data_IF_087084093526
#
_entry.id   IF_087084093526
#
_cell.length_a   1.000
_cell.length_b   1.000
_cell.length_c   1.000
_cell.angle_alpha   90.00
_cell.angle_beta   90.00
_cell.angle_gamma   90.00
#
_symmetry.space_group_name_H-M   'P 1'
#
loop_
_entity.id
_entity.type
_entity.pdbx_description
1 polymer ?
#
# COMPACT_ATOMS: atom_id res chain seq x y z
N UNK A 1 -32.99 -2.01 -25.39
CA UNK A 1 -33.39 -1.05 -24.82
C UNK A 1 -31.58 -0.89 -23.91
N UNK A 2 -30.69 -0.18 -24.36
CA UNK A 2 -29.41 0.31 -23.70
C UNK A 2 -29.94 0.27 -22.18
N UNK A 3 -29.54 -0.33 -21.28
CA UNK A 3 -29.54 0.49 -19.59
C UNK A 3 -28.46 1.31 -19.55
N UNK A 4 -28.79 2.42 -18.78
CA UNK A 4 -28.14 3.59 -18.91
C UNK A 4 -26.70 3.77 -17.52
N UNK A 5 -25.97 3.41 -17.97
CA UNK A 5 -24.86 2.75 -17.17
C UNK A 5 -24.02 4.04 -16.32
N UNK A 6 -24.02 3.67 -15.25
CA UNK A 6 -22.92 4.90 -14.58
C UNK A 6 -21.36 4.83 -15.03
N UNK A 7 -21.09 6.02 -15.70
CA UNK A 7 -19.26 5.96 -16.56
C UNK A 7 -18.16 5.87 -15.77
N UNK A 8 -18.57 6.45 -13.78
CA UNK A 8 -18.11 6.62 -13.02
C UNK A 8 -17.85 5.77 -12.46
N UNK A 9 -18.78 4.79 -12.40
CA UNK A 9 -18.81 3.91 -11.38
C UNK A 9 -19.72 2.49 -11.72
N UNK A 10 -19.78 2.59 -12.85
CA UNK A 10 -20.37 0.87 -13.81
C UNK A 10 -22.10 0.66 -13.29
N UNK A 11 -22.86 1.50 -12.05
CA UNK A 11 -23.53 1.28 -11.80
C UNK A 11 -25.19 1.31 -12.54
N UNK A 12 -25.41 0.78 -12.95
CA UNK A 12 -27.09 0.79 -13.50
C UNK A 12 -28.26 1.25 -12.61
N UNK A 13 -27.97 1.79 -11.48
CA UNK A 13 -28.98 2.65 -10.41
C UNK A 13 -29.09 4.11 -11.05
N UNK A 14 -29.64 4.35 -11.91
CA UNK A 14 -29.65 5.98 -12.63
C UNK A 14 -30.85 6.63 -12.38
N UNK A 15 -31.51 7.67 -11.74
CA UNK A 15 -32.79 8.20 -11.84
C UNK A 15 -32.65 9.92 -12.26
N UNK A 16 -33.66 10.14 -12.91
CA UNK A 16 -33.89 11.77 -13.27
C UNK A 16 -34.76 12.45 -12.53
N UNK A 17 -33.47 13.46 -12.18
CA UNK A 17 -33.94 14.62 -11.40
C UNK A 17 -33.81 16.25 -12.64
N UNK A 18 -34.73 16.99 -12.46
CA UNK A 18 -34.56 18.51 -12.94
C UNK A 18 -33.99 18.34 -14.14
N UNK A 19 -33.76 17.13 -15.06
CA UNK A 19 -32.92 17.78 -16.58
C UNK A 19 -31.44 16.81 -16.26
N UNK A 20 -31.16 15.65 -15.12
CA UNK A 20 -30.01 15.43 -15.12
C UNK A 20 -30.09 13.90 -15.25
N UNK A 21 -29.62 13.15 -15.61
CA UNK A 21 -29.32 11.53 -14.40
C UNK A 21 -28.41 11.53 -13.54
N UNK A 22 -29.09 11.13 -12.11
CA UNK A 22 -28.23 10.74 -11.16
C UNK A 22 -27.69 9.54 -10.72
N UNK A 23 -26.93 9.19 -10.97
CA UNK A 23 -26.38 7.74 -9.87
C UNK A 23 -27.27 7.54 -8.40
N UNK A 24 -27.51 6.89 -8.44
CA UNK A 24 -28.09 6.31 -6.77
C UNK A 24 -27.15 5.66 -6.22
N UNK A 25 -26.32 5.06 -7.03
CA UNK A 25 -24.86 4.55 -6.08
C UNK A 25 -23.88 5.31 -5.20
N UNK A 26 -23.44 6.37 -6.45
CA UNK A 26 -22.09 7.73 -6.53
C UNK A 26 -22.60 8.43 -6.29
N UNK A 27 -24.16 9.20 -6.55
CA UNK A 27 -24.17 10.59 -6.64
C UNK A 27 -24.20 11.38 -8.00
N UNK A 28 -23.19 10.77 -9.06
CA UNK A 28 -22.41 11.52 -10.03
C UNK A 28 -23.96 12.16 -10.76
N UNK A 29 -23.89 13.13 -11.42
CA UNK A 29 -24.94 13.82 -11.57
C UNK A 29 -24.58 14.02 -13.63
N UNK A 30 -24.79 13.70 -14.19
CA UNK A 30 -24.87 13.69 -15.80
C UNK A 30 -25.95 14.62 -16.47
N UNK A 31 -25.66 15.03 -17.85
CA UNK A 31 -26.66 15.55 -18.01
C UNK A 31 -28.40 14.72 -18.76
N UNK A 32 -29.46 14.46 -19.45
CA UNK A 32 -30.25 14.02 -19.65
C UNK A 32 -30.15 14.80 -21.24
N UNK A 33 -29.44 13.99 -21.72
CA UNK A 33 -29.51 14.56 -23.70
C UNK A 33 -30.27 14.27 -24.27
N UNK A 34 -31.62 14.21 -23.58
CA UNK A 34 -32.75 14.30 -24.69
C UNK A 34 -32.86 14.78 -26.53
N UNK A 35 -31.56 14.79 -26.89
CA UNK A 35 -32.23 14.73 -28.63
C UNK A 35 -30.87 14.58 -29.30
N UNK A 36 -31.27 13.74 -30.47
CA UNK A 36 -30.59 13.28 -31.20
C UNK A 36 -30.33 14.57 -32.27
N UNK A 37 -28.99 15.69 -32.12
CA UNK A 37 -28.50 16.27 -33.30
C UNK A 37 -27.69 16.94 -33.17
N UNK A 38 -26.19 17.23 -33.80
CA UNK A 38 -24.85 18.03 -33.31
C UNK A 38 -25.31 19.53 -33.20
N UNK A 39 -25.11 19.86 -31.87
CA UNK A 39 -24.45 21.16 -31.46
C UNK A 39 -23.59 21.11 -30.48
N UNK A 40 -22.35 21.88 -30.21
CA UNK A 40 -21.59 22.15 -29.47
C UNK A 40 -21.74 23.13 -28.94
N UNK A 41 -22.53 23.06 -27.22
CA UNK A 41 -22.84 24.52 -27.05
C UNK A 41 -21.88 24.45 -25.32
N UNK A 42 -20.90 25.26 -25.71
CA UNK A 42 -19.96 25.98 -24.94
C UNK A 42 -21.29 26.01 -23.81
N UNK A 43 -20.97 25.67 -22.33
CA UNK A 43 -21.77 26.04 -21.14
C UNK A 43 -20.77 26.57 -20.06
N UNK A 44 -21.00 27.85 -19.62
CA UNK A 44 -20.30 29.14 -18.59
C UNK A 44 -19.10 28.33 -17.83
N UNK A 45 -18.44 29.44 -17.39
CA UNK A 45 -17.04 29.49 -17.04
C UNK A 45 -17.60 28.74 -14.85
N UNK A 46 -17.37 27.17 -15.18
CA UNK A 46 -17.09 26.37 -13.41
C UNK A 46 -15.43 26.57 -13.83
N UNK A 47 -14.44 26.36 -12.73
CA UNK A 47 -13.30 26.52 -12.81
C UNK A 47 -13.25 25.04 -13.78
N UNK A 48 -12.38 24.94 -14.59
CA UNK A 48 -11.93 23.95 -15.79
C UNK A 48 -11.09 23.29 -14.98
N UNK A 49 -11.25 21.89 -13.77
CA UNK A 49 -10.75 20.99 -13.53
C UNK A 49 -9.73 20.68 -14.72
N UNK A 50 -8.47 20.69 -14.16
CA UNK A 50 -7.51 20.21 -15.91
C UNK A 50 -7.94 18.45 -15.57
N UNK A 51 -7.65 17.91 -17.07
CA UNK A 51 -7.62 16.60 -16.64
C UNK A 51 -7.31 15.30 -15.73
N UNK A 52 -5.78 16.42 -14.93
CA UNK A 52 -5.04 15.64 -14.61
C UNK A 52 -5.40 15.61 -12.88
N UNK A 53 -6.28 17.15 -12.55
CA UNK A 53 -7.06 16.90 -10.98
C UNK A 53 -8.28 16.17 -11.11
N UNK A 54 -8.96 16.32 -12.28
CA UNK A 54 -9.93 14.86 -11.81
C UNK A 54 -9.38 13.60 -11.76
N UNK A 55 -8.30 13.19 -12.58
CA UNK A 55 -7.84 11.76 -12.49
C UNK A 55 -6.97 11.52 -10.79
N UNK A 56 -6.67 13.16 -9.79
CA UNK A 56 -6.52 12.62 -8.70
C UNK A 56 -7.50 12.51 -7.92
N UNK A 57 -9.25 12.93 -8.19
CA UNK A 57 -10.33 13.13 -7.53
C UNK A 57 -10.68 11.60 -8.06
N UNK A 58 -10.61 11.22 -8.83
CA UNK A 58 -10.89 9.36 -8.93
C UNK A 58 -9.93 8.47 -8.26
N UNK A 59 -8.94 8.61 -8.24
CA UNK A 59 -7.66 7.96 -7.64
C UNK A 59 -7.88 7.74 -6.18
N UNK A 60 -7.87 9.20 -5.62
CA UNK A 60 -8.12 9.21 -4.07
C UNK A 60 -9.63 8.47 -3.49
N UNK A 61 -10.99 9.00 -4.58
CA UNK A 61 -12.19 8.53 -4.58
C UNK A 61 -12.07 6.84 -4.04
N UNK A 62 -11.31 6.30 -5.05
CA UNK A 62 -11.73 5.05 -5.73
C UNK A 62 -10.75 4.55 -4.09
N UNK A 63 -9.50 4.47 -3.78
CA UNK A 63 -8.79 4.55 -2.55
C UNK A 63 -9.98 5.10 -0.94
N UNK A 64 -10.52 6.03 -1.31
CA UNK A 64 -11.32 6.36 0.07
C UNK A 64 -12.74 4.88 -0.10
N UNK A 65 -12.95 4.49 -1.12
CA UNK A 65 -14.06 3.41 -1.17
C UNK A 65 -13.72 1.85 -0.97
N UNK A 66 -11.92 1.99 -1.07
CA UNK A 66 -11.31 0.69 -1.07
C UNK A 66 -11.56 -0.66 -2.70
N UNK A 67 -11.70 0.84 -3.68
CA UNK A 67 -11.57 0.37 -4.94
C UNK A 67 -10.17 -0.41 -5.42
N UNK A 68 -9.28 -0.78 -4.87
CA UNK A 68 -8.02 -1.09 -5.74
C UNK A 68 -8.03 -1.12 -6.59
N UNK A 69 -8.98 -1.88 -7.83
CA UNK A 69 -8.66 -1.81 -8.76
C UNK A 69 -8.45 -0.48 -9.95
N UNK A 70 -9.49 0.28 -9.75
CA UNK A 70 -10.14 1.81 -10.10
C UNK A 70 -8.69 2.69 -9.57
N UNK A 71 -8.59 2.67 -8.16
CA UNK A 71 -7.02 3.04 -7.87
C UNK A 71 -6.12 3.39 -7.69
N UNK A 72 -5.32 1.60 -8.60
CA UNK A 72 -4.91 1.71 -9.48
C UNK A 72 -4.19 2.14 -10.85
N UNK A 73 -5.40 1.96 -11.58
CA UNK A 73 -5.69 2.56 -12.91
C UNK A 73 -5.51 3.83 -12.26
N UNK A 74 -6.19 4.66 -11.87
CA UNK A 74 -5.79 6.18 -12.28
C UNK A 74 -4.78 6.97 -11.59
N UNK A 75 -4.18 5.91 -10.66
CA UNK A 75 -2.49 6.33 -10.54
C UNK A 75 -1.88 6.16 -11.49
N UNK A 76 -2.16 5.12 -12.00
CA UNK A 76 -1.33 4.23 -13.53
C UNK A 76 -1.10 5.53 -14.65
N UNK A 77 -2.83 6.35 -14.51
CA UNK A 77 -2.69 7.22 -15.35
C UNK A 77 -2.03 8.48 -15.45
N UNK A 78 -2.02 8.55 -14.17
CA UNK A 78 -1.74 10.52 -13.62
C UNK A 78 -0.25 10.21 -13.62
N UNK A 79 0.49 8.69 -13.86
CA UNK A 79 2.28 8.74 -14.15
C UNK A 79 2.57 9.04 -15.23
N UNK A 80 1.11 8.20 -15.96
CA UNK A 80 1.76 8.73 -17.75
C UNK A 80 1.66 10.18 -17.89
N UNK A 81 0.83 11.26 -17.45
CA UNK A 81 0.54 12.50 -17.11
C UNK A 81 1.72 13.07 -16.32
N UNK A 82 2.10 12.99 -15.55
CA UNK A 82 3.36 13.41 -14.64
C UNK A 82 3.72 12.66 -13.72
N UNK A 83 5.05 11.89 -14.60
CA UNK A 83 5.88 10.74 -14.28
C UNK A 83 6.98 11.04 -12.84
N UNK A 84 6.74 12.25 -12.62
CA UNK A 84 7.28 12.77 -11.17
C UNK A 84 6.49 13.26 -9.85
N UNK A 85 5.02 12.21 -10.13
CA UNK A 85 3.94 12.69 -8.66
C UNK A 85 4.40 11.49 -7.82
N UNK A 86 4.78 11.96 -6.85
CA UNK A 86 5.11 11.21 -5.57
C UNK A 86 3.85 10.49 -5.14
N UNK A 87 2.75 10.57 -5.02
CA UNK A 87 1.87 10.27 -4.72
C UNK A 87 1.10 8.98 -5.64
N UNK A 88 1.05 9.47 -6.65
CA UNK A 88 0.76 8.17 -7.89
C UNK A 88 2.04 7.29 -8.18
N UNK A 89 3.56 7.67 -8.00
CA UNK A 89 4.14 6.85 -7.78
C UNK A 89 4.16 5.56 -6.45
N UNK A 90 4.16 6.30 -5.86
CA UNK A 90 3.85 5.05 -4.12
C UNK A 90 2.35 4.17 -4.61
N UNK A 91 1.23 5.06 -4.49
CA UNK A 91 0.14 4.40 -4.70
C UNK A 91 -0.22 3.51 -5.77
N UNK A 92 0.33 3.60 -7.22
CA UNK A 92 0.06 2.27 -8.04
C UNK A 92 0.83 1.47 -7.65
N UNK A 93 2.50 1.46 -7.05
CA UNK A 93 2.97 0.32 -6.49
C UNK A 93 2.33 -0.20 -5.56
N UNK A 94 2.02 0.06 -4.76
CA UNK A 94 0.89 -0.36 -3.45
C UNK A 94 -0.63 -0.94 -4.10
N UNK A 95 -1.11 -0.02 -4.92
CA UNK A 95 -2.44 -0.97 -5.02
C UNK A 95 -2.30 -1.95 -5.96
N UNK A 96 -1.43 -2.24 -7.00
CA UNK A 96 -0.71 -3.59 -7.45
C UNK A 96 -0.43 -4.33 -7.08
N UNK A 97 0.31 -4.36 -5.74
CA UNK A 97 0.56 -5.14 -4.42
C UNK A 97 -0.58 -5.61 -3.89
N UNK A 98 -1.32 -4.74 -3.98
CA UNK A 98 -2.61 -4.84 -2.99
C UNK A 98 -3.62 -6.02 -4.07
N UNK A 99 -3.65 -6.29 -5.36
CA UNK A 99 -4.32 -6.67 -6.21
C UNK A 99 -3.76 -7.98 -6.19
N UNK A 100 -2.18 -8.67 -6.11
CA UNK A 100 -1.56 -9.81 -5.88
C UNK A 100 -2.21 -10.52 -5.08
N UNK A 101 -3.16 -11.76 -5.35
CA UNK A 101 -3.16 -12.90 -4.57
C UNK A 101 -2.45 -13.06 -3.07
N UNK A 102 -0.87 -13.05 -3.60
CA UNK A 102 0.18 -13.66 -2.54
C UNK A 102 1.24 -12.45 -3.26
N UNK A 103 2.20 -11.99 -1.95
CA UNK A 103 3.40 -11.29 -2.19
C UNK A 103 4.31 -12.22 -2.19
N UNK A 104 4.99 -12.47 -3.40
CA UNK A 104 6.20 -13.16 -3.87
C UNK A 104 7.26 -12.16 -3.68
N UNK A 105 8.69 -12.74 -3.92
CA UNK A 105 9.55 -11.74 -4.22
C UNK A 105 9.41 -10.85 -5.04
N UNK A 106 9.66 -11.16 -6.43
CA UNK A 106 9.02 -9.80 -7.51
C UNK A 106 7.85 -8.77 -7.06
N UNK A 107 6.75 -9.65 -6.41
CA UNK A 107 5.62 -8.46 -6.42
C UNK A 107 6.56 -7.94 -5.12
N UNK A 108 7.17 -7.90 -4.17
CA UNK A 108 7.91 -7.47 -3.05
C UNK A 108 8.81 -6.27 -3.75
N UNK A 109 9.74 -6.83 -4.63
CA UNK A 109 10.78 -6.05 -5.44
C UNK A 109 9.91 -4.99 -5.98
N UNK A 110 9.06 -5.24 -7.16
CA UNK A 110 7.99 -4.03 -7.57
C UNK A 110 7.34 -2.85 -6.75
N UNK A 111 6.94 -3.43 -5.32
CA UNK A 111 6.27 -2.74 -4.87
C UNK A 111 7.54 -1.98 -3.81
N UNK A 112 8.93 -2.19 -3.70
CA UNK A 112 9.76 -1.92 -2.94
C UNK A 112 10.58 -0.69 -4.02
N UNK A 113 10.22 -0.75 -5.27
CA UNK A 113 10.96 0.02 -6.32
C UNK A 113 9.94 1.15 -6.48
N UNK A 114 8.39 0.93 -6.17
CA UNK A 114 7.99 2.03 -6.02
C UNK A 114 7.38 3.03 -5.46
N UNK A 115 7.80 2.89 -4.04
CA UNK A 115 8.13 3.35 -2.71
C UNK A 115 9.69 3.99 -2.88
N UNK A 116 10.53 3.28 -3.19
CA UNK A 116 11.88 4.05 -3.48
C UNK A 116 12.08 4.75 -4.06
N UNK A 117 11.14 4.91 -5.53
CA UNK A 117 11.46 6.01 -6.37
C UNK A 117 10.12 7.20 -6.00
N UNK A 118 9.08 7.28 -5.04
CA UNK A 118 8.19 7.59 -4.61
C UNK A 118 9.11 9.06 -3.75
N UNK A 119 9.61 8.11 -2.46
CA UNK A 119 10.85 8.50 -1.53
C UNK A 119 11.51 9.44 -2.47
N UNK A 120 12.32 9.40 -3.35
CA UNK A 120 13.53 10.04 -3.87
C UNK A 120 12.76 11.05 -4.56
N UNK A 121 11.56 10.91 -5.47
CA UNK A 121 10.69 12.66 -5.45
C UNK A 121 10.22 13.46 -4.11
N UNK A 122 9.84 12.50 -3.21
CA UNK A 122 9.68 13.54 -1.43
C UNK A 122 11.05 13.83 -0.99
N UNK A 123 12.18 13.64 -0.94
CA UNK A 123 13.40 14.06 -0.65
C UNK A 123 13.59 15.06 -1.53
N UNK A 124 13.08 15.98 -2.66
CA UNK A 124 13.60 16.66 -3.74
C UNK A 124 12.62 17.90 -3.12
N UNK A 125 11.36 17.74 -2.51
CA UNK A 125 10.34 18.46 -2.24
C UNK A 125 11.05 19.97 -1.18
N UNK A 126 10.38 21.23 -1.35
CA UNK A 126 10.89 22.17 -0.36
C UNK A 126 10.51 22.14 0.60
N UNK A 127 9.14 21.62 0.90
CA UNK A 127 8.09 21.97 2.38
C UNK A 127 9.33 20.56 2.97
N UNK A 128 9.49 20.92 3.95
CA UNK A 128 9.75 19.77 4.84
C UNK A 128 8.10 18.89 5.65
N UNK A 129 7.16 20.11 5.37
CA UNK A 129 5.97 19.40 6.80
C UNK A 129 5.18 18.32 5.16
N UNK A 130 5.31 19.07 3.63
CA UNK A 130 4.80 17.95 2.99
C UNK A 130 5.62 16.72 3.00
N UNK A 131 6.86 16.52 3.28
CA UNK A 131 7.96 15.51 2.95
C UNK A 131 6.85 14.77 4.76
N UNK A 132 6.96 14.94 5.86
CA UNK A 132 6.57 14.23 6.66
C UNK A 132 5.36 13.90 6.36
N UNK A 133 4.35 14.38 6.13
CA UNK A 133 2.96 14.00 5.34
C UNK A 133 3.10 12.69 4.93
N UNK A 134 4.04 13.06 3.65
CA UNK A 134 4.16 11.98 2.62
C UNK A 134 4.57 10.38 3.06
N UNK A 135 5.85 10.69 4.15
CA UNK A 135 6.51 9.47 4.26
C UNK A 135 5.73 9.08 5.65
N UNK A 136 5.05 9.65 6.62
CA UNK A 136 4.20 9.02 7.37
C UNK A 136 2.68 8.27 6.55
N UNK A 137 2.54 8.84 5.44
CA UNK A 137 1.37 8.42 4.53
C UNK A 137 2.10 6.86 4.25
N UNK A 138 3.33 6.91 3.68
CA UNK A 138 3.75 5.68 2.69
C UNK A 138 4.16 4.56 3.95
N UNK A 139 4.39 5.27 5.36
CA UNK A 139 4.41 4.47 6.46
C UNK A 139 3.32 3.19 6.76
N UNK A 140 2.55 4.18 6.89
CA UNK A 140 1.05 3.65 7.37
C UNK A 140 0.78 2.57 6.38
N UNK A 141 0.50 3.01 5.18
CA UNK A 141 -0.19 2.18 3.92
C UNK A 141 0.77 0.92 4.08
N UNK A 142 2.11 1.45 4.20
CA UNK A 142 2.95 -0.45 3.89
C UNK A 142 3.13 -1.12 5.07
N UNK A 143 2.37 -0.64 6.20
CA UNK A 143 2.61 -1.30 7.71
C UNK A 143 1.66 -1.64 7.52
N UNK A 144 -0.22 -1.25 7.09
CA UNK A 144 -1.47 -1.80 7.23
C UNK A 144 -1.23 -2.82 5.60
N UNK A 145 -0.74 -3.06 4.80
CA UNK A 145 -0.61 -4.15 3.83
C UNK A 145 0.20 -4.79 4.09
N UNK A 146 1.34 -4.99 4.97
CA UNK A 146 1.97 -6.06 5.34
C UNK A 146 1.18 -7.00 6.31
N UNK A 147 0.23 -5.92 7.71
CA UNK A 147 -0.56 -6.78 8.13
C UNK A 147 -2.02 -7.59 7.65
N UNK A 148 -2.74 -6.76 6.59
CA UNK A 148 -3.42 -7.47 5.80
C UNK A 148 -2.76 -8.90 5.47
N UNK A 149 -2.25 -8.88 4.62
CA UNK A 149 -1.33 -10.49 4.25
C UNK A 149 -0.83 -10.82 5.34
N UNK A 150 -0.28 -10.89 6.15
CA UNK A 150 -0.07 -11.35 7.24
C UNK A 150 -1.19 -11.99 8.13
N UNK A 151 -2.15 -11.21 8.00
CA UNK A 151 -3.42 -12.00 8.99
C UNK A 151 -3.93 -12.88 7.96
N UNK A 152 -3.97 -12.39 7.20
CA UNK A 152 -4.93 -13.34 5.92
C UNK A 152 -4.27 -14.75 5.65
N UNK A 153 -2.95 -14.41 5.51
CA UNK A 153 -2.13 -16.19 5.57
C UNK A 153 -2.50 -17.17 7.23
N UNK A 154 -2.29 -15.96 8.26
CA UNK A 154 -2.31 -16.85 9.88
C UNK A 154 -4.02 -17.07 9.95
N UNK A 155 -5.00 -16.91 8.90
CA UNK A 155 -6.46 -17.18 8.74
C UNK A 155 -6.55 -18.11 8.50
N UNK A 156 -6.27 -17.99 7.01
CA UNK A 156 -6.75 -19.04 5.76
C UNK A 156 -5.60 -20.34 6.08
N UNK A 157 -4.61 -20.59 6.30
CA UNK A 157 -3.75 -21.75 6.90
C UNK A 157 -4.01 -22.24 8.25
N UNK A 158 -4.89 -23.20 8.15
CA UNK A 158 -4.47 -24.26 9.46
C UNK A 158 -2.95 -24.79 9.82
N UNK A 159 -2.40 -24.34 10.21
CA UNK A 159 -0.93 -24.52 10.71
C UNK A 159 -0.88 -26.38 10.20
N UNK A 160 -0.76 -27.03 9.47
CA UNK A 160 -0.82 -28.18 9.65
C UNK A 160 1.34 -28.82 9.96
N UNK A 161 1.79 -27.55 10.81
CA UNK A 161 3.22 -27.87 10.86
C UNK A 161 4.69 -27.67 10.28
N UNK A 162 5.47 -28.33 10.27
CA UNK A 162 6.43 -28.32 9.34
C UNK A 162 6.56 -29.45 7.99
N UNK A 163 5.73 -30.43 8.40
CA UNK A 163 5.75 -31.10 7.21
C UNK A 163 3.83 -30.91 6.25
N UNK A 164 3.38 -29.82 6.58
CA UNK A 164 2.52 -29.05 5.66
C UNK A 164 2.92 -29.02 4.18
N UNK A 165 2.30 -28.81 3.23
CA UNK A 165 2.27 -28.67 1.44
C UNK A 165 2.93 -27.26 1.59
N UNK A 166 2.53 -26.16 2.43
CA UNK A 166 2.26 -24.64 2.21
C UNK A 166 3.48 -24.44 2.97
N UNK A 167 4.39 -25.19 4.53
CA UNK A 167 5.11 -24.53 5.14
C UNK A 167 6.56 -23.79 4.59
N UNK A 168 7.22 -24.08 3.90
CA UNK A 168 8.14 -23.43 3.07
C UNK A 168 7.60 -22.00 2.27
N UNK A 169 6.83 -22.43 1.42
CA UNK A 169 5.79 -20.98 1.26
C UNK A 169 5.52 -20.36 1.65
N UNK A 170 4.85 -20.37 3.07
CA UNK A 170 4.95 -19.55 4.43
C UNK A 170 5.64 -18.93 5.01
N UNK A 171 7.34 -19.52 5.24
CA UNK A 171 8.27 -18.83 5.68
C UNK A 171 8.95 -18.31 5.04
N UNK A 172 9.21 -18.60 3.56
CA UNK A 172 9.34 -17.10 2.44
C UNK A 172 8.59 -16.12 2.56
N UNK A 173 7.47 -16.01 2.47
CA UNK A 173 6.03 -14.93 2.33
C UNK A 173 6.36 -14.00 3.45
N UNK A 174 6.55 -14.93 4.68
CA UNK A 174 7.15 -13.36 6.02
C UNK A 174 8.77 -13.32 5.66
N UNK A 175 9.45 -14.10 5.39
CA UNK A 175 10.68 -13.27 5.09
C UNK A 175 10.96 -12.09 4.13
N UNK A 176 10.54 -12.27 2.91
CA UNK A 176 10.11 -11.35 1.63
C UNK A 176 9.24 -9.92 2.69
N UNK A 177 8.38 -10.55 3.76
CA UNK A 177 7.38 -9.05 4.38
C UNK A 177 8.23 -8.36 4.77
N UNK A 178 9.49 -8.96 6.06
CA UNK A 178 10.33 -9.02 6.56
C UNK A 178 11.29 -7.71 5.80
N UNK A 179 12.05 -8.60 4.58
CA UNK A 179 12.83 -7.46 3.37
C UNK A 179 12.36 -6.14 3.07
N UNK A 180 10.75 -6.19 2.85
CA UNK A 180 9.94 -5.32 2.85
C UNK A 180 10.43 -4.35 3.24
N UNK A 181 9.69 -4.72 5.04
CA UNK A 181 9.79 -4.07 6.24
C UNK A 181 11.22 -2.72 6.48
N UNK A 182 12.27 -4.26 6.35
CA UNK A 182 13.53 -3.48 6.95
C UNK A 182 14.21 -2.62 6.40
N UNK A 183 13.85 -2.48 4.34
CA UNK A 183 14.36 -2.01 3.86
C UNK A 183 13.83 -0.75 2.94
N UNK A 184 12.00 -0.33 3.82
CA UNK A 184 11.35 0.67 3.98
C UNK A 184 12.37 1.43 5.00
N UNK A 185 12.07 0.75 6.24
CA UNK A 185 12.67 1.64 7.57
C UNK A 185 13.93 2.26 7.25
N UNK A 186 15.06 1.47 6.91
CA UNK A 186 16.55 2.20 5.80
C UNK A 186 16.17 2.79 5.03
N UNK A 187 15.46 3.12 4.59
CA UNK A 187 15.08 3.95 3.15
C UNK A 187 14.36 5.59 3.85
N UNK A 188 13.99 5.26 4.78
CA UNK A 188 13.11 6.47 5.14
C UNK A 188 13.89 7.44 6.52
N UNK A 189 14.55 6.77 6.81
CA UNK A 189 15.52 6.54 8.50
C UNK A 189 15.69 8.30 8.31
N UNK A 190 16.57 8.82 6.77
CA UNK A 190 16.96 10.26 7.29
C UNK A 190 16.53 11.35 6.03
N UNK A 191 15.27 11.36 5.59
CA UNK A 191 14.31 12.14 4.81
C UNK A 191 13.82 13.10 5.31
N UNK A 192 13.52 12.96 6.63
CA UNK A 192 13.63 14.12 7.57
C UNK A 192 14.28 14.23 8.93
N UNK A 193 14.44 15.37 9.66
CA UNK A 193 14.54 14.88 11.05
C UNK A 193 13.93 14.30 12.23
N UNK A 194 12.44 13.77 11.54
CA UNK A 194 11.59 13.25 12.05
C UNK A 194 11.75 11.65 11.92
N UNK A 195 11.97 11.58 10.45
CA UNK A 195 11.26 9.95 10.00
C UNK A 195 12.00 8.31 10.22
N UNK A 196 13.14 9.02 11.42
CA UNK A 196 13.55 8.24 12.29
C UNK A 196 12.34 7.43 13.03
N UNK A 197 11.39 8.04 13.13
CA UNK A 197 9.95 7.22 14.16
C UNK A 197 9.33 6.20 12.87
N UNK A 198 9.03 6.50 11.72
CA UNK A 198 8.72 5.60 10.49
C UNK A 198 9.77 4.75 10.75
N UNK A 199 10.73 4.52 10.75
CA UNK A 199 11.78 4.11 10.33
C UNK A 199 11.99 2.59 11.80
N UNK A 200 11.99 3.22 13.12
CA UNK A 200 11.36 2.83 14.26
C UNK A 200 10.24 1.65 14.07
N UNK A 201 9.38 2.06 13.72
CA UNK A 201 8.41 1.81 13.29
C UNK A 201 8.26 0.02 12.28
N UNK A 202 8.64 0.34 11.35
CA UNK A 202 8.65 -0.66 10.29
C UNK A 202 9.41 -1.51 10.42
N UNK A 203 10.74 -1.35 11.48
CA UNK A 203 12.20 -2.30 12.10
C UNK A 203 11.62 -3.30 12.92
N UNK A 204 11.08 -2.53 13.87
CA UNK A 204 9.97 -3.17 15.15
C UNK A 204 9.00 -4.19 14.59
N UNK A 205 8.07 -3.74 13.59
CA UNK A 205 6.97 -4.70 12.72
C UNK A 205 7.84 -5.86 12.15
N UNK A 206 9.05 -5.26 11.78
CA UNK A 206 9.52 -6.47 10.76
C UNK A 206 10.25 -7.68 11.70
N UNK A 207 11.06 -7.34 13.25
CA UNK A 207 11.01 -8.28 14.32
C UNK A 207 10.27 -8.81 14.85
N UNK A 208 8.65 -8.13 14.94
CA UNK A 208 7.49 -9.11 15.15
C UNK A 208 6.71 -10.06 14.40
N UNK A 209 6.89 -10.01 12.93
CA UNK A 209 7.02 -10.59 12.01
C UNK A 209 7.56 -12.31 11.81
N UNK A 210 9.05 -11.40 12.16
CA UNK A 210 10.22 -12.34 12.05
C UNK A 210 10.04 -13.24 13.52
N UNK A 211 9.82 -13.17 14.43
CA UNK A 211 10.09 -13.63 15.94
C UNK A 211 9.18 -14.83 15.93
N UNK A 212 8.03 -15.36 15.49
CA UNK A 212 7.63 -16.52 14.98
C UNK A 212 8.21 -17.62 14.54
N UNK A 213 9.25 -16.94 13.41
CA UNK A 213 9.84 -18.46 12.77
C UNK A 213 10.67 -18.53 13.22
N UNK A 214 11.23 -18.33 15.05
CA UNK A 214 11.96 -19.01 15.88
C UNK A 214 11.17 -20.86 16.27
N UNK A 215 9.85 -20.70 15.75
CA UNK A 215 9.27 -21.76 15.89
C UNK A 215 9.35 -23.15 14.77
N UNK A 216 10.44 -22.23 13.58
CA UNK A 216 10.47 -23.00 12.11
C UNK A 216 12.01 -23.56 12.09
N UNK A 217 12.83 -23.81 13.20
CA UNK A 217 14.41 -23.78 12.91
C UNK A 217 14.99 -25.05 12.13
N UNK A 218 14.04 -26.07 11.55
CA UNK A 218 14.43 -26.56 9.99
C UNK A 218 14.93 -26.43 8.72
N UNK A 219 13.99 -24.47 8.71
CA UNK A 219 14.44 -24.00 7.23
C UNK A 219 16.08 -22.84 7.58
N UNK A 220 16.14 -22.60 8.93
CA UNK A 220 17.45 -21.76 9.39
C UNK A 220 18.31 -22.13 10.17
N UNK A 221 19.71 -22.00 10.23
CA UNK A 221 20.32 -21.50 11.17
C UNK A 221 19.92 -21.09 12.35
N UNK A 222 20.05 -21.34 14.04
CA UNK A 222 19.13 -20.79 14.68
C UNK A 222 20.49 -19.12 14.69
N UNK A 223 21.38 -19.23 14.29
CA UNK A 223 22.46 -18.38 14.44
C UNK A 223 22.47 -16.91 13.42
N UNK A 224 21.74 -17.52 12.74
CA UNK A 224 21.33 -16.28 11.10
C UNK A 224 19.93 -15.88 11.43
N UNK A 225 19.13 -16.18 12.33
CA UNK A 225 17.72 -15.70 13.15
C UNK A 225 18.31 -14.43 14.06
N UNK A 226 19.14 -15.00 14.93
CA UNK A 226 19.63 -14.24 15.75
C UNK A 226 20.50 -12.73 14.85
N UNK A 227 21.34 -13.03 14.47
CA UNK A 227 22.26 -12.04 13.62
C UNK A 227 21.38 -10.63 13.14
N UNK A 228 20.02 -11.68 12.26
CA UNK A 228 19.16 -10.51 11.48
C UNK A 228 18.46 -9.81 12.34
N UNK A 229 18.33 -10.21 13.63
CA UNK A 229 17.08 -9.15 14.42
C UNK A 229 18.20 -8.49 15.11
N UNK A 230 19.31 -8.96 15.72
CA UNK A 230 20.35 -8.03 16.12
C UNK A 230 20.44 -7.09 15.60
N UNK A 231 20.91 -6.66 13.94
CA UNK A 231 20.92 -5.92 13.41
C UNK A 231 20.03 -4.51 14.01
N UNK A 232 18.82 -4.97 13.64
CA UNK A 232 17.57 -4.12 13.55
C UNK A 232 17.39 -3.47 15.03
N UNK A 233 17.86 -4.36 16.24
CA UNK A 233 17.67 -3.66 17.39
C UNK A 233 18.69 -3.04 17.60
N UNK A 234 20.13 -2.80 17.28
CA UNK A 234 21.01 -2.37 17.35
C UNK A 234 20.62 -0.85 16.52
N UNK A 235 19.63 -0.88 15.59
CA UNK A 235 19.55 0.04 14.47
C UNK A 235 18.48 1.20 15.54
N UNK A 236 17.39 0.14 15.99
CA UNK A 236 16.16 1.05 16.75
C UNK A 236 17.07 1.12 18.09
N UNK A 237 17.96 0.86 18.90
CA UNK A 237 18.32 1.25 19.92
C UNK A 237 19.13 2.42 20.40
N UNK A 238 19.20 2.88 18.62
CA UNK A 238 19.76 4.47 18.32
C UNK A 238 18.80 5.46 18.56
N UNK A 239 17.26 5.38 18.63
CA UNK A 239 16.85 5.88 18.82
C UNK A 239 15.66 6.04 19.98
N UNK A 240 15.44 4.24 19.94
CA UNK A 240 14.96 4.34 21.42
C UNK A 240 15.36 3.14 22.24
N UNK A 241 16.55 3.57 23.07
CA UNK A 241 17.41 2.65 23.92
C UNK A 241 17.06 1.66 24.85
N UNK A 242 15.37 2.07 25.31
CA UNK A 242 14.77 1.33 26.61
C UNK A 242 14.07 0.06 25.86
N UNK A 243 13.94 0.09 24.59
CA UNK A 243 13.60 -1.09 23.49
C UNK A 243 13.90 -2.30 24.00
N UNK A 244 12.55 -3.45 23.98
CA UNK A 244 13.20 -4.59 24.49
C UNK A 244 13.22 -5.66 23.49
N UNK A 245 13.96 -6.21 22.86
CA UNK A 245 14.21 -7.55 22.26
C UNK A 245 13.24 -8.51 22.56
N UNK A 246 12.43 -9.07 21.48
CA UNK A 246 10.95 -10.17 21.71
C UNK A 246 11.64 -11.11 21.91
N UNK A 247 11.48 -12.12 22.91
CA UNK A 247 11.81 -13.20 23.28
C UNK A 247 11.34 -14.32 22.17
N UNK A 248 11.95 -14.91 22.08
CA UNK A 248 11.43 -16.25 21.19
C UNK A 248 10.91 -16.99 21.73
N UNK A 249 9.35 -17.26 21.50
CA UNK A 249 8.96 -18.12 22.85
C UNK A 249 9.62 -19.85 22.33
N UNK A 250 10.39 -19.91 23.16
CA UNK A 250 10.57 -21.36 23.70
C UNK A 250 9.69 -22.05 23.54
N UNK A 251 8.95 -22.54 22.66
CA UNK A 251 8.79 -24.43 23.68
C UNK A 251 9.21 -24.70 24.21
N UNK A 252 8.74 -24.90 25.94
CA UNK A 252 9.19 -25.48 26.72
C UNK A 252 9.00 -27.15 26.34
N UNK A 253 10.28 -27.92 26.11
CA UNK A 253 9.94 -29.46 26.11
C UNK A 253 10.52 -29.99 24.42
N UNK A 254 11.73 -30.07 24.11
CA UNK A 254 12.56 -31.24 23.24
C UNK A 254 13.83 -31.15 24.39
N UNK A 255 13.87 -32.51 25.31
CA UNK A 255 14.88 -32.98 25.90
C UNK A 255 15.67 -34.33 24.98
#
# INVERSE_FOLDING_TARGET
MNELMCEMCGSNIVTREGGFYVCQACGTKFPANDSSSGGTQQYGAEESFSELDNLYELARRANENGDAEFAFKYYSEILIKNPNDWEAQFYAGYFRAYLYDFLDERAIDELFSSISSAVLIVERLDDVEEKKEAIGTFTDETLGLVENYYTSYFDEMEYDGPDGEYYEWYVNVLLELCYLLNNYGDLVEKVTDDSYKDSVDAWIYSIDLHTPLYKHLGFFNMGDHDKYIDEYVEKIHQYNPDYQKPKPKKLFGII
#
